data_IF_827489013350
#
_entry.id   IF_827489013350
#
_cell.length_a   1.000
_cell.length_b   1.000
_cell.length_c   1.000
_cell.angle_alpha   90.00
_cell.angle_beta   90.00
_cell.angle_gamma   90.00
#
_symmetry.space_group_name_H-M   'P 1'
#
loop_
_entity.id
_entity.type
_entity.pdbx_description
1 polymer ?
#
# COMPACT_ATOMS: atom_id res chain seq x y z
N UNK A 1 -37.52 13.57 14.87
CA UNK A 1 -36.52 12.25 14.79
C UNK A 1 -35.14 12.50 15.19
N UNK A 2 -35.34 12.00 16.34
CA UNK A 2 -33.85 11.94 17.29
C UNK A 2 -32.45 11.49 16.83
N UNK A 3 -31.34 12.58 16.45
CA UNK A 3 -30.32 12.20 16.43
C UNK A 3 -29.54 11.21 17.25
N UNK A 4 -29.41 10.10 17.27
CA UNK A 4 -28.66 9.34 18.18
C UNK A 4 -27.15 9.11 17.85
N UNK A 5 -26.56 10.06 18.31
CA UNK A 5 -24.86 9.76 18.27
C UNK A 5 -24.52 9.02 19.36
N UNK A 6 -24.49 8.08 18.33
CA UNK A 6 -23.74 6.47 18.93
C UNK A 6 -22.23 7.23 18.53
N UNK A 7 -21.13 7.34 19.37
CA UNK A 7 -19.55 7.38 19.63
C UNK A 7 -19.37 6.24 19.90
N UNK A 8 -18.45 5.22 18.94
CA UNK A 8 -17.83 4.28 19.23
C UNK A 8 -16.22 4.80 19.46
N UNK A 9 -15.32 4.10 20.36
CA UNK A 9 -14.47 4.49 21.16
C UNK A 9 -13.51 5.19 20.41
N UNK A 10 -13.33 4.73 18.93
CA UNK A 10 -12.24 4.84 18.30
C UNK A 10 -12.88 5.90 17.23
N UNK A 11 -13.69 7.17 17.29
CA UNK A 11 -13.84 8.44 17.05
C UNK A 11 -14.63 8.37 15.62
N UNK A 12 -15.13 6.86 15.60
CA UNK A 12 -16.12 7.26 14.06
C UNK A 12 -17.87 7.31 14.51
N UNK A 13 -18.01 8.65 13.81
CA UNK A 13 -19.38 8.95 14.04
C UNK A 13 -20.37 8.51 12.64
N UNK A 14 -21.45 7.96 13.10
CA UNK A 14 -22.49 7.02 12.36
C UNK A 14 -23.36 8.44 11.77
N UNK A 15 -23.90 9.02 11.05
CA UNK A 15 -25.12 9.97 10.51
C UNK A 15 -26.08 8.93 9.61
N UNK A 16 -27.13 8.85 9.91
CA UNK A 16 -28.30 7.88 9.52
C UNK A 16 -28.93 8.94 8.63
N UNK A 17 -28.62 8.76 7.24
CA UNK A 17 -29.68 9.34 5.98
C UNK A 17 -29.95 8.74 4.83
N UNK A 18 -31.52 8.57 4.63
CA UNK A 18 -32.49 8.47 3.59
C UNK A 18 -32.69 6.79 2.89
N UNK A 19 -32.14 6.14 3.56
CA UNK A 19 -33.19 4.58 3.43
C UNK A 19 -32.76 3.23 4.25
N UNK A 20 -33.31 2.72 4.48
CA UNK A 20 -33.18 1.98 5.87
C UNK A 20 -31.60 0.88 5.84
N UNK A 21 -31.11 0.33 4.69
CA UNK A 21 -30.11 0.07 4.82
C UNK A 21 -28.88 1.06 4.42
N UNK A 22 -28.67 1.98 4.54
CA UNK A 22 -27.54 2.64 4.01
C UNK A 22 -27.16 4.16 5.48
N UNK A 23 -25.91 4.18 5.53
CA UNK A 23 -25.37 4.59 6.17
C UNK A 23 -24.21 5.87 5.68
N UNK A 24 -24.56 6.85 6.38
CA UNK A 24 -23.00 7.56 6.55
C UNK A 24 -22.27 7.33 7.28
N UNK A 25 -21.12 7.22 7.38
CA UNK A 25 -19.50 7.02 8.26
C UNK A 25 -18.79 8.08 8.40
N UNK A 26 -18.60 8.74 9.39
CA UNK A 26 -17.55 9.71 9.03
C UNK A 26 -16.25 9.10 10.26
N UNK A 27 -15.21 8.60 9.90
CA UNK A 27 -13.69 8.66 10.96
C UNK A 27 -13.44 9.53 10.83
N UNK A 28 -12.34 9.37 12.07
CA UNK A 28 -11.51 10.81 12.97
C UNK A 28 -10.49 11.19 12.08
N UNK A 29 -10.32 10.50 11.01
CA UNK A 29 -9.39 11.97 9.99
C UNK A 29 -10.42 12.39 8.92
N UNK A 30 -11.31 12.21 9.36
CA UNK A 30 -12.57 13.76 8.36
C UNK A 30 -12.75 12.39 7.27
N UNK A 31 -12.50 11.30 7.43
CA UNK A 31 -12.75 10.44 6.40
C UNK A 31 -14.37 9.78 5.99
N UNK A 32 -14.84 10.56 5.38
CA UNK A 32 -16.78 10.14 4.70
C UNK A 32 -16.70 8.95 3.77
N UNK A 33 -17.29 8.03 4.48
CA UNK A 33 -17.96 6.84 3.80
C UNK A 33 -19.30 6.76 3.35
N UNK A 34 -20.13 6.23 2.68
CA UNK A 34 -21.29 5.43 2.50
C UNK A 34 -20.99 4.14 2.55
N UNK A 35 -21.62 3.29 3.30
CA UNK A 35 -21.81 2.17 3.76
C UNK A 35 -23.37 1.60 3.08
N UNK A 36 -23.39 0.67 2.33
CA UNK A 36 -24.89 -0.05 1.95
C UNK A 36 -24.89 -1.70 2.62
N UNK A 37 -25.48 -1.68 3.93
CA UNK A 37 -25.61 -3.12 4.58
C UNK A 37 -26.30 -4.08 4.25
N UNK A 38 -26.89 -3.97 3.17
CA UNK A 38 -27.97 -4.76 2.23
C UNK A 38 -27.02 -5.00 1.34
N UNK A 39 -26.48 -4.03 0.61
CA UNK A 39 -25.81 -4.84 -0.79
C UNK A 39 -24.17 -4.56 -0.55
N UNK A 40 -24.02 -4.95 0.87
CA UNK A 40 -22.36 -4.79 1.45
C UNK A 40 -20.77 -4.61 0.50
N UNK A 41 -21.86 -3.13 0.40
CA UNK A 41 -20.71 -2.24 -0.32
C UNK A 41 -20.32 -1.07 0.60
N UNK A 42 -19.18 -0.34 0.47
CA UNK A 42 -18.93 0.66 0.85
C UNK A 42 -17.94 1.77 -0.12
N UNK A 43 -18.12 2.86 0.60
CA UNK A 43 -17.25 4.03 -0.83
C UNK A 43 -15.71 3.78 -0.77
N UNK A 44 -15.36 3.11 0.40
CA UNK A 44 -13.71 2.90 0.87
C UNK A 44 -13.72 1.29 -0.61
N UNK A 45 -14.17 1.04 -0.92
CA UNK A 45 -14.09 0.07 -1.96
C UNK A 45 -13.37 -1.05 -1.21
N UNK A 46 -13.00 -1.30 0.12
CA UNK A 46 -12.02 -2.34 0.88
C UNK A 46 -13.54 -3.75 1.13
N UNK A 47 -14.72 -3.42 1.09
CA UNK A 47 -15.74 -4.45 1.56
C UNK A 47 -16.14 -5.53 0.12
N UNK A 48 -15.91 -4.49 -1.13
CA UNK A 48 -16.25 -5.05 -2.75
C UNK A 48 -14.93 -5.56 -3.14
N UNK A 49 -13.94 -5.59 -2.31
CA UNK A 49 -12.39 -6.21 -3.35
C UNK A 49 -11.68 -7.07 -2.60
N UNK A 50 -12.19 -7.52 -1.41
CA UNK A 50 -11.66 -8.24 -0.13
C UNK A 50 -12.62 -8.87 0.05
N UNK A 51 -14.09 -8.97 0.05
CA UNK A 51 -15.05 -9.21 0.47
C UNK A 51 -15.29 -9.32 2.02
N UNK A 52 -14.37 -8.71 2.47
CA UNK A 52 -14.64 -8.39 4.63
C UNK A 52 -15.29 -7.22 4.31
N UNK A 53 -15.71 -7.14 5.61
CA UNK A 53 -16.64 -6.08 6.14
C UNK A 53 -15.17 -4.92 6.32
N UNK A 54 -15.30 -3.88 5.82
CA UNK A 54 -14.24 -2.70 6.29
C UNK A 54 -14.36 -2.02 7.63
N UNK A 55 -13.67 -1.23 8.04
CA UNK A 55 -13.71 -0.41 9.56
C UNK A 55 -15.50 0.31 9.17
N UNK A 56 -15.82 0.52 8.12
CA UNK A 56 -16.90 1.63 8.36
C UNK A 56 -18.21 0.64 8.53
N UNK A 57 -17.85 -0.62 7.79
CA UNK A 57 -19.32 -1.94 8.20
C UNK A 57 -19.43 -2.00 8.85
N UNK A 58 -17.78 -2.27 10.09
CA UNK A 58 -18.06 -2.77 10.87
C UNK A 58 -18.94 -1.57 12.39
N UNK A 59 -18.65 -0.75 11.75
CA UNK A 59 -19.15 0.76 12.64
C UNK A 59 -20.56 0.53 12.63
N UNK A 60 -21.40 0.44 11.07
CA UNK A 60 -22.46 0.29 11.00
C UNK A 60 -22.99 -0.81 11.50
N UNK A 61 -22.38 -1.88 11.46
CA UNK A 61 -22.62 -3.36 11.75
C UNK A 61 -23.07 -3.02 13.72
N UNK A 62 -22.36 -2.54 14.39
CA UNK A 62 -22.20 -2.38 15.93
C UNK A 62 -23.48 -1.09 16.09
N UNK A 63 -23.58 -0.24 15.30
CA UNK A 63 -24.76 0.93 15.48
C UNK A 63 -26.30 0.15 15.02
N UNK A 64 -26.31 -0.32 13.99
CA UNK A 64 -27.83 -1.64 13.81
C UNK A 64 -27.87 -2.06 14.75
N UNK A 65 -26.75 -3.11 15.79
CA UNK A 65 -27.01 -3.50 16.77
C UNK A 65 -27.58 -3.08 17.75
N UNK A 66 -27.07 -2.21 17.84
CA UNK A 66 -26.99 -1.02 19.57
C UNK A 66 -28.70 -0.57 19.67
N UNK A 67 -29.02 -0.50 17.88
CA UNK A 67 -30.41 0.56 17.41
C UNK A 67 -31.13 -0.75 18.07
N UNK A 68 -30.87 -2.15 17.81
CA UNK A 68 -31.74 -2.80 18.48
C UNK A 68 -32.40 -4.20 17.09
N UNK A 69 -31.49 -3.24 15.97
CA UNK A 69 -31.70 -3.85 14.62
C UNK A 69 -31.11 -5.29 14.60
N UNK A 70 -32.07 -6.32 14.11
CA UNK A 70 -31.16 -7.49 13.66
C UNK A 70 -29.81 -7.26 12.90
N UNK A 71 -29.05 -7.64 13.16
CA UNK A 71 -27.64 -8.06 12.22
C UNK A 71 -27.20 -9.48 11.57
N UNK A 72 -27.66 -10.29 12.18
CA UNK A 72 -27.56 -11.76 12.00
C UNK A 72 -25.49 -12.27 12.46
N UNK A 73 -25.44 -13.29 12.25
CA UNK A 73 -24.02 -13.73 12.34
C UNK A 73 -22.92 -13.19 11.91
N UNK A 74 -21.50 -12.50 12.37
CA UNK A 74 -20.77 -12.39 11.74
C UNK A 74 -20.33 -12.46 10.15
N UNK A 75 -20.80 -14.01 10.20
CA UNK A 75 -20.20 -15.32 9.00
C UNK A 75 -21.48 -14.39 7.94
N UNK A 76 -22.22 -13.85 8.09
CA UNK A 76 -23.40 -13.50 7.08
C UNK A 76 -22.42 -12.12 6.35
N UNK A 77 -21.51 -11.34 6.83
CA UNK A 77 -21.42 -10.24 6.67
C UNK A 77 -20.52 -10.33 5.76
N UNK A 78 -19.69 -11.77 5.45
CA UNK A 78 -18.29 -12.02 4.94
C UNK A 78 -18.73 -12.69 3.97
N UNK A 79 -17.95 -12.54 2.52
CA UNK A 79 -18.26 -13.34 1.21
C UNK A 79 -18.18 -14.76 1.14
N UNK A 80 -19.39 -15.52 0.92
CA UNK A 80 -19.21 -16.87 0.97
C UNK A 80 -18.13 -17.97 0.41
N UNK A 81 -16.84 -16.68 -0.17
CA UNK A 81 -15.97 -17.38 -1.14
C UNK A 81 -14.52 -17.58 0.55
N UNK A 82 -15.23 -17.40 1.37
CA UNK A 82 -14.43 -17.62 2.26
C UNK A 82 -14.92 -18.73 3.47
N UNK A 83 -16.30 -19.39 3.24
CA UNK A 83 -16.95 -20.66 3.49
C UNK A 83 -15.96 -21.80 3.07
N UNK A 84 -15.46 -22.72 4.16
CA UNK A 84 -15.59 -23.73 4.68
C UNK A 84 -15.88 -24.50 2.84
N UNK A 85 -17.24 -24.58 2.84
CA UNK A 85 -18.37 -25.54 2.20
C UNK A 85 -17.65 -25.08 0.63
N UNK A 86 -17.35 -23.76 0.43
CA UNK A 86 -16.96 -22.99 -1.15
C UNK A 86 -15.57 -23.52 -0.79
N UNK A 87 -14.99 -23.48 -0.13
CA UNK A 87 -13.14 -23.71 -0.24
C UNK A 87 -13.20 -25.26 -0.61
N UNK A 88 -13.74 -26.12 -0.20
CA UNK A 88 -14.23 -27.58 -0.65
C UNK A 88 -14.36 -27.92 -1.70
N UNK A 89 -15.46 -27.06 -2.51
CA UNK A 89 -16.02 -27.65 -3.61
C UNK A 89 -14.68 -26.72 -4.75
N UNK A 90 -14.14 -25.69 -4.30
CA UNK A 90 -13.09 -25.05 -5.25
C UNK A 90 -11.19 -25.95 -5.49
N UNK A 91 -11.74 -26.61 -4.36
CA UNK A 91 -10.15 -27.43 -3.99
C UNK A 91 -10.97 -29.11 -4.19
N UNK A 92 -11.75 -29.75 -4.65
CA UNK A 92 -12.85 -30.94 -4.83
C UNK A 92 -11.97 -31.66 -6.17
N UNK A 93 -11.67 -30.91 -6.70
CA UNK A 93 -10.55 -31.59 -7.95
C UNK A 93 -9.11 -31.37 -7.81
N UNK A 94 -8.51 -32.47 -8.33
CA UNK A 94 -7.05 -32.03 -8.55
C UNK A 94 -6.62 -31.88 -9.51
N UNK A 95 -5.86 -30.61 -9.10
CA UNK A 95 -4.76 -29.97 -10.34
C UNK A 95 -4.10 -30.83 -10.86
N UNK A 96 -4.01 -31.39 -11.93
CA UNK A 96 -3.24 -32.40 -13.04
C UNK A 96 -2.33 -31.29 -13.04
N UNK A 97 -0.74 -31.96 -13.27
CA UNK A 97 0.41 -31.34 -13.73
C UNK A 97 0.09 -31.03 -15.22
N UNK A 98 0.83 -29.63 -15.38
CA UNK A 98 0.54 -29.14 -16.56
C UNK A 98 1.76 -29.51 -17.34
N UNK A 99 1.32 -29.80 -18.88
CA UNK A 99 2.61 -30.02 -19.34
C UNK A 99 3.78 -28.96 -19.82
N UNK A 100 4.67 -29.28 -20.60
CA UNK A 100 5.39 -28.55 -20.64
C UNK A 100 4.92 -27.29 -21.30
N UNK A 101 5.84 -26.19 -21.58
CA UNK A 101 5.48 -24.81 -22.15
C UNK A 101 5.23 -25.11 -23.60
N UNK A 102 6.04 -26.07 -24.23
CA UNK A 102 6.28 -26.08 -25.96
C UNK A 102 5.01 -26.80 -26.21
N UNK A 103 4.17 -27.86 -25.56
CA UNK A 103 3.09 -28.34 -25.57
C UNK A 103 0.94 -27.42 -25.44
N UNK A 104 1.51 -26.24 -24.25
CA UNK A 104 0.73 -25.41 -24.51
C UNK A 104 -0.45 -25.13 -25.89
N UNK A 105 -1.36 -25.06 -25.72
CA UNK A 105 -2.50 -24.26 -26.69
C UNK A 105 -1.84 -23.32 -26.86
N UNK A 106 -1.78 -22.39 -28.06
CA UNK A 106 -1.88 -21.23 -27.87
C UNK A 106 -3.05 -20.11 -27.86
N UNK A 107 -2.54 -19.05 -26.80
CA UNK A 107 -4.07 -18.67 -26.63
C UNK A 107 -4.79 -18.02 -27.77
N UNK A 108 -6.51 -18.09 -27.79
CA UNK A 108 -7.16 -17.52 -28.86
C UNK A 108 -7.19 -16.23 -28.46
N UNK A 109 -6.95 -15.40 -27.40
CA UNK A 109 -7.00 -13.78 -27.26
C UNK A 109 -6.02 -12.99 -27.83
N UNK A 110 -6.68 -12.44 -28.89
CA UNK A 110 -6.00 -11.60 -30.14
C UNK A 110 -5.40 -10.40 -29.85
N UNK A 111 -5.32 -10.17 -28.19
CA UNK A 111 -4.43 -9.21 -27.96
C UNK A 111 -3.13 -9.76 -27.61
N UNK A 112 -2.36 -8.95 -27.84
CA UNK A 112 -0.66 -9.37 -27.81
C UNK A 112 -0.50 -9.07 -26.26
N UNK A 113 -0.24 -9.25 -25.47
CA UNK A 113 0.06 -9.25 -24.02
C UNK A 113 2.02 -8.26 -23.94
N UNK A 114 2.06 -7.33 -23.84
CA UNK A 114 3.27 -6.78 -24.00
C UNK A 114 3.95 -6.64 -22.41
N UNK A 115 4.79 -6.59 -22.00
CA UNK A 115 5.19 -6.51 -21.08
C UNK A 115 5.34 -5.66 -20.15
N UNK A 116 4.37 -5.05 -19.34
CA UNK A 116 4.19 -3.36 -18.80
C UNK A 116 5.69 -3.03 -19.07
N UNK A 117 5.25 -1.32 -19.27
CA UNK A 117 6.38 -0.26 -19.56
C UNK A 117 7.04 -0.11 -18.27
N UNK A 118 8.56 -0.34 -18.23
CA UNK A 118 9.42 -0.39 -17.36
C UNK A 118 9.57 1.10 -16.80
N UNK A 119 9.16 1.75 -16.31
CA UNK A 119 9.38 3.27 -15.64
C UNK A 119 10.62 3.05 -14.44
N UNK A 120 11.58 3.53 -15.25
CA UNK A 120 12.97 3.99 -14.09
C UNK A 120 12.02 5.26 -12.95
N UNK A 121 12.17 5.02 -11.83
CA UNK A 121 11.60 5.91 -10.50
C UNK A 121 12.52 6.85 -11.08
N UNK A 122 12.39 7.81 -10.68
CA UNK A 122 12.83 9.57 -10.58
C UNK A 122 13.45 9.03 -9.08
N UNK A 123 14.47 9.08 -9.01
CA UNK A 123 15.79 8.89 -8.08
C UNK A 123 15.20 10.14 -6.80
N UNK A 124 15.81 9.78 -5.59
CA UNK A 124 15.55 10.60 -4.67
C UNK A 124 16.64 12.01 -4.72
N UNK A 125 15.92 13.21 -5.03
CA UNK A 125 16.70 14.27 -5.35
C UNK A 125 17.55 15.00 -4.72
N UNK A 126 18.57 15.33 -4.66
CA UNK A 126 19.93 14.97 -3.51
C UNK A 126 19.02 16.38 -2.97
N UNK A 127 19.12 16.32 -1.57
CA UNK A 127 18.69 17.11 -0.64
C UNK A 127 19.96 18.70 -0.46
N UNK A 128 20.78 18.53 -1.15
CA UNK A 128 22.02 20.08 -0.85
C UNK A 128 22.87 19.59 -2.58
N UNK A 129 22.57 20.49 -3.26
CA UNK A 129 23.50 20.62 -4.50
C UNK A 129 24.92 20.51 -4.45
N UNK A 130 25.44 19.96 -5.60
CA UNK A 130 26.76 19.97 -5.41
C UNK A 130 27.74 21.45 -5.89
N UNK A 131 27.97 21.57 -4.31
CA UNK A 131 28.91 23.17 -4.36
C UNK A 131 30.38 22.71 -5.04
N UNK A 132 30.50 23.63 -6.39
CA UNK A 132 31.18 24.40 -6.89
C UNK A 132 32.71 24.26 -5.91
N UNK A 133 34.21 24.09 -6.73
CA UNK A 133 35.40 23.88 -5.94
C UNK A 133 35.54 25.41 -5.38
N UNK A 134 34.79 26.28 -6.29
CA UNK A 134 34.90 28.04 -5.56
C UNK A 134 34.36 28.30 -4.23
N UNK A 135 33.52 27.57 -3.92
CA UNK A 135 32.34 27.50 -2.61
C UNK A 135 32.93 26.69 -1.26
N UNK A 136 33.74 25.57 -1.63
CA UNK A 136 34.42 25.14 -0.97
C UNK A 136 35.92 26.00 -0.17
N UNK A 137 35.98 26.73 0.14
CA UNK A 137 36.63 27.94 0.33
C UNK A 137 36.62 28.14 1.71
N UNK A 138 36.21 27.03 2.31
CA UNK A 138 36.05 27.33 4.10
C UNK A 138 37.64 26.88 4.47
N UNK A 139 37.70 27.18 5.75
CA UNK A 139 38.70 26.92 6.88
C UNK A 139 38.82 25.57 7.09
N UNK A 140 40.37 24.70 6.63
CA UNK A 140 40.19 23.60 7.19
C UNK A 140 39.84 22.88 8.50
N UNK A 141 39.49 23.84 9.55
CA UNK A 141 39.28 24.12 10.58
C UNK A 141 37.91 25.06 11.36
N UNK A 142 36.78 24.40 11.40
CA UNK A 142 35.79 25.78 11.94
C UNK A 142 34.95 24.82 13.11
N UNK A 143 35.37 25.64 14.22
CA UNK A 143 34.49 25.37 15.31
C UNK A 143 35.43 24.07 16.41
N UNK A 144 37.04 23.97 16.00
CA UNK A 144 37.41 23.30 16.73
C UNK A 144 37.48 21.67 16.11
N UNK A 145 36.41 21.29 15.01
CA UNK A 145 36.31 20.69 13.57
C UNK A 145 36.97 20.38 12.61
N UNK A 146 37.83 19.78 12.49
CA UNK A 146 37.99 19.48 10.86
C UNK A 146 37.05 19.22 9.78
N UNK A 147 37.12 20.33 8.80
CA UNK A 147 36.02 20.34 7.54
C UNK A 147 36.49 19.53 6.83
N UNK A 148 35.58 19.06 5.64
CA UNK A 148 35.69 18.29 4.47
C UNK A 148 36.54 18.91 3.53
N UNK A 149 37.58 20.03 3.74
CA UNK A 149 38.37 20.75 2.89
C UNK A 149 40.04 20.26 3.30
N UNK A 150 40.63 19.49 2.28
CA UNK A 150 41.51 18.81 1.88
C UNK A 150 41.39 17.14 2.65
N UNK A 151 40.35 16.99 2.67
CA UNK A 151 40.11 15.48 3.53
C UNK A 151 39.82 14.70 1.88
N UNK A 152 41.22 14.49 1.54
CA UNK A 152 40.79 13.12 0.12
C UNK A 152 41.24 12.22 0.54
N UNK A 153 40.30 10.83 0.23
CA UNK A 153 40.57 9.90 0.13
C UNK A 153 41.53 9.13 -0.81
N UNK A 154 42.63 8.27 -0.26
CA UNK A 154 43.62 7.45 -1.22
C UNK A 154 42.91 6.36 -1.39
N UNK A 155 43.36 5.58 -2.90
CA UNK A 155 42.92 4.51 -3.19
C UNK A 155 43.29 3.34 -3.15
N UNK A 156 42.50 2.44 -2.70
CA UNK A 156 43.55 1.01 -2.18
C UNK A 156 43.75 0.29 -3.06
N UNK A 157 43.30 0.66 -4.39
CA UNK A 157 43.81 0.09 -5.52
C UNK A 157 45.28 0.39 -6.57
N UNK A 158 45.06 1.85 -6.34
CA UNK A 158 46.62 2.81 -6.79
C UNK A 158 47.19 3.59 -6.16
N UNK A 159 46.58 3.68 -4.97
CA UNK A 159 47.69 4.03 -3.82
C UNK A 159 47.64 5.55 -4.01
N UNK A 160 46.70 6.11 -4.91
CA UNK A 160 46.52 7.93 -5.62
C UNK A 160 45.30 8.25 -4.81
N UNK A 161 45.75 9.23 -3.98
CA UNK A 161 44.80 10.19 -3.60
C UNK A 161 44.26 10.90 -4.63
N UNK A 162 42.62 11.02 -3.99
CA UNK A 162 41.18 12.15 -5.27
C UNK A 162 40.78 10.92 -5.19
N UNK A 163 40.54 9.49 -4.91
CA UNK A 163 39.15 9.09 -5.35
C UNK A 163 39.44 7.24 -4.90
N UNK A 164 38.11 6.72 -4.80
CA UNK A 164 38.29 5.35 -3.72
C UNK A 164 38.16 4.41 -4.66
N UNK A 165 38.88 2.92 -4.41
CA UNK A 165 38.83 1.80 -5.15
C UNK A 165 37.80 2.13 -6.05
N UNK A 166 36.17 2.21 -5.76
CA UNK A 166 35.03 2.21 -6.79
C UNK A 166 35.01 3.46 -7.78
N UNK A 167 35.80 3.77 -7.52
CA UNK A 167 35.80 4.97 -8.60
C UNK A 167 37.46 5.20 -9.28
N UNK A 168 37.80 4.36 -9.05
CA UNK A 168 39.31 4.12 -9.71
C UNK A 168 39.05 3.44 -11.07
N UNK A 169 39.90 4.12 -11.57
CA UNK A 169 40.22 4.32 -13.96
C UNK A 169 41.74 3.27 -13.98
N UNK A 170 42.17 2.87 -12.52
CA UNK A 170 43.41 1.93 -12.68
C UNK A 170 44.26 2.74 -13.03
N UNK A 171 45.65 2.23 -12.88
CA UNK A 171 46.57 2.16 -13.92
C UNK A 171 46.78 0.72 -13.50
N UNK A 172 46.67 -0.61 -15.11
CA UNK A 172 47.61 -1.59 -14.96
C UNK A 172 49.08 -1.53 -14.88
N UNK A 173 49.30 -2.04 -13.38
CA UNK A 173 50.68 -2.06 -13.39
C UNK A 173 50.65 -3.36 -12.14
#
# INVERSE_FOLDING_TARGET
MSLSNGLIHIGIQIISLLNFDKYQVSGPWNDQCVVDARLKTCSCRIWELTGMPCKHAIAVNWDMASNGIEVGIPESWVSQVYWLDIWKKVYQFTVNPINARELWTPSRCPTILLPPKHHKQVGRTKKKRNMTSDELSQPITKGGKMTRVGNTVTCAKCQKKGHNKRSCKGQTT
#
